data_IF_811767710640
#
_entry.id   IF_811767710640
#
_cell.length_a   1.000
_cell.length_b   1.000
_cell.length_c   1.000
_cell.angle_alpha   90.00
_cell.angle_beta   90.00
_cell.angle_gamma   90.00
#
_symmetry.space_group_name_H-M   'P 1'
#
loop_
_entity.id
_entity.type
_entity.pdbx_description
1 polymer ?
#
# COMPACT_ATOMS: atom_id res chain seq x y z
N UNK A 1 -21.44 -2.62 8.81
CA UNK A 1 -20.27 -2.32 9.66
C UNK A 1 -19.48 -1.68 10.17
N UNK A 2 -18.45 -1.50 11.11
CA UNK A 2 -17.89 -0.15 11.16
C UNK A 2 -16.13 -1.71 10.78
N UNK A 3 -15.07 -0.78 9.92
CA UNK A 3 -13.99 -1.43 9.79
C UNK A 3 -12.88 -0.52 10.73
N UNK A 4 -12.33 -0.81 11.08
CA UNK A 4 -10.72 -0.51 11.16
C UNK A 4 -9.44 -1.14 10.88
N UNK A 5 -8.55 -0.37 9.80
CA UNK A 5 -7.02 -0.39 9.63
C UNK A 5 -6.48 -0.32 10.32
N UNK A 6 -5.59 -0.72 11.33
CA UNK A 6 -4.32 -0.38 11.85
C UNK A 6 -2.87 -0.73 11.18
N UNK A 7 -2.29 -0.23 10.44
CA UNK A 7 -1.03 -0.33 9.44
C UNK A 7 0.34 -0.36 10.37
N UNK A 8 1.04 -1.24 10.29
CA UNK A 8 2.47 -1.15 11.16
C UNK A 8 3.78 -0.77 10.48
N UNK A 9 3.45 -1.65 8.88
CA UNK A 9 4.67 -1.73 8.50
C UNK A 9 4.13 -1.97 6.79
N UNK A 10 4.44 -1.16 5.89
CA UNK A 10 4.58 -0.93 4.04
C UNK A 10 5.88 -1.17 3.66
N UNK A 11 6.69 -1.97 3.41
CA UNK A 11 7.91 -1.87 2.94
C UNK A 11 7.90 -1.61 1.05
N UNK A 12 8.37 -0.69 0.82
CA UNK A 12 8.15 -1.04 -1.07
C UNK A 12 9.48 -1.15 -1.54
N UNK A 13 9.68 -2.84 -1.85
CA UNK A 13 11.11 -3.14 -2.27
C UNK A 13 11.33 -2.76 -4.09
N UNK A 14 12.18 -2.06 -4.60
CA UNK A 14 12.20 -1.83 -5.85
C UNK A 14 13.41 -1.77 -6.42
N UNK A 15 14.06 -3.09 -7.39
CA UNK A 15 15.04 -3.70 -7.89
C UNK A 15 14.89 -3.36 -9.32
N UNK A 16 16.02 -3.00 -10.05
CA UNK A 16 16.05 -2.71 -11.45
C UNK A 16 16.95 -3.44 -11.57
N UNK A 17 17.02 -4.48 -12.96
CA UNK A 17 18.71 -5.40 -13.17
C UNK A 17 18.97 -4.21 -14.31
N UNK A 18 20.05 -4.16 -14.98
CA UNK A 18 21.68 -5.10 -14.96
C UNK A 18 22.53 -4.26 -15.41
N UNK A 19 22.58 -2.62 -14.86
CA UNK A 19 23.39 -2.04 -15.18
C UNK A 19 23.36 -0.44 -14.86
N UNK A 20 22.36 -0.40 -14.01
CA UNK A 20 22.36 0.84 -13.23
C UNK A 20 22.08 0.69 -11.56
N UNK A 21 23.11 1.14 -10.81
CA UNK A 21 23.02 0.99 -9.16
C UNK A 21 22.06 1.63 -8.45
N UNK A 22 20.64 1.44 -8.59
CA UNK A 22 19.93 2.13 -7.64
C UNK A 22 19.04 0.93 -6.52
N UNK A 23 19.19 1.99 -5.22
CA UNK A 23 18.54 0.34 -4.49
C UNK A 23 17.23 0.51 -3.75
N UNK A 24 17.02 -1.12 -3.43
CA UNK A 24 15.46 -1.12 -2.62
C UNK A 24 15.34 0.10 -1.78
N UNK A 25 14.19 0.54 -1.49
CA UNK A 25 13.54 1.25 -0.48
C UNK A 25 13.03 0.68 0.82
N UNK A 26 13.44 1.38 1.83
CA UNK A 26 12.76 0.54 3.15
C UNK A 26 11.72 1.73 4.07
N UNK A 27 10.63 1.26 3.85
CA UNK A 27 9.78 2.20 4.24
C UNK A 27 9.06 1.78 5.78
N UNK A 28 8.82 2.08 6.54
CA UNK A 28 8.32 1.94 7.59
C UNK A 28 7.07 3.29 8.00
N UNK A 29 5.88 2.65 7.91
CA UNK A 29 4.52 3.53 8.38
C UNK A 29 4.07 3.29 9.54
N UNK A 30 4.75 2.96 10.39
CA UNK A 30 4.79 2.72 12.19
C UNK A 30 3.56 4.16 12.52
N UNK A 31 2.79 3.45 12.66
CA UNK A 31 1.88 4.91 12.72
C UNK A 31 0.54 5.17 11.81
N UNK A 32 0.77 4.46 10.43
CA UNK A 32 -0.43 4.74 9.69
C UNK A 32 -1.83 3.90 10.65
N UNK A 33 -3.28 4.36 9.87
CA UNK A 33 -4.81 3.97 10.14
C UNK A 33 -5.34 4.61 9.64
N UNK A 34 -6.76 3.85 9.77
CA UNK A 34 -7.94 3.89 8.49
C UNK A 34 -9.28 3.35 9.10
N UNK A 35 -10.22 4.40 9.22
CA UNK A 35 -11.44 3.46 9.06
C UNK A 35 -11.95 3.21 8.15
N UNK A 36 -12.95 2.57 7.94
CA UNK A 36 -14.27 2.24 6.99
C UNK A 36 -15.16 1.61 7.02
N UNK A 37 -16.13 0.95 5.78
CA UNK A 37 -17.53 0.08 6.07
C UNK A 37 -17.12 -0.53 5.52
N UNK A 38 -17.58 -2.00 5.85
CA UNK A 38 -17.79 -3.34 5.51
C UNK A 38 -19.30 -3.88 5.57
N UNK A 39 -19.52 -4.71 4.14
CA UNK A 39 -20.39 -4.89 4.02
C UNK A 39 -20.88 -6.28 3.69
N UNK A 40 -21.55 -7.00 3.95
CA UNK A 40 -21.72 -8.53 3.86
C UNK A 40 -21.89 -8.74 1.74
N UNK A 41 -21.22 -9.23 1.27
CA UNK A 41 -21.89 -9.43 0.03
C UNK A 41 -22.96 -10.74 0.16
N UNK A 42 -23.97 -10.29 -0.02
CA UNK A 42 -25.43 -11.25 -0.05
C UNK A 42 -25.41 -11.86 -0.95
N UNK A 43 -24.67 -13.44 -1.17
CA UNK A 43 -24.72 -14.13 -2.50
C UNK A 43 -26.35 -14.59 -2.84
N UNK A 44 -27.00 -13.69 -4.06
CA UNK A 44 -28.10 -14.47 -4.76
C UNK A 44 -28.04 -14.76 -5.76
N UNK A 45 -27.27 -16.42 -5.08
CA UNK A 45 -27.19 -17.62 -6.02
C UNK A 45 -26.92 -18.63 -4.76
N UNK A 46 -27.49 -19.56 -4.89
CA UNK A 46 -27.39 -21.18 -4.03
C UNK A 46 -26.51 -22.06 -4.16
N UNK A 47 -25.37 -21.51 -4.98
CA UNK A 47 -24.22 -22.24 -5.08
C UNK A 47 -23.01 -21.50 -5.60
N UNK A 48 -22.21 -21.53 -4.00
CA UNK A 48 -21.18 -21.15 -3.81
C UNK A 48 -20.48 -19.26 -3.20
N UNK A 49 -21.43 -18.77 -2.66
CA UNK A 49 -20.89 -18.35 -1.72
C UNK A 49 -20.57 -17.97 -0.61
N UNK A 50 -19.96 -17.99 -0.12
CA UNK A 50 -19.36 -18.45 1.04
C UNK A 50 -20.05 -17.38 1.62
N UNK A 51 -20.55 -17.11 2.81
CA UNK A 51 -21.75 -15.96 4.13
C UNK A 51 -20.41 -15.60 4.91
N UNK A 52 -19.24 -15.28 4.37
CA UNK A 52 -17.89 -15.40 5.22
C UNK A 52 -17.24 -13.91 4.27
N UNK A 53 -17.94 -13.57 3.13
CA UNK A 53 -17.04 -12.45 2.63
C UNK A 53 -17.68 -11.13 2.55
N UNK A 54 -16.89 -10.26 2.64
CA UNK A 54 -17.31 -9.13 2.77
C UNK A 54 -16.49 -8.00 2.11
N UNK A 55 -17.44 -7.10 1.38
CA UNK A 55 -16.46 -6.17 0.79
C UNK A 55 -16.44 -4.94 1.68
N UNK A 56 -15.50 -4.30 1.14
CA UNK A 56 -14.77 -3.16 2.31
C UNK A 56 -14.35 -2.14 1.78
N UNK A 57 -14.49 -0.98 1.98
CA UNK A 57 -14.47 0.24 1.04
C UNK A 57 -13.74 1.43 2.59
N UNK A 58 -12.64 1.42 2.60
CA UNK A 58 -11.82 2.46 3.62
C UNK A 58 -12.11 3.87 3.33
N UNK A 59 -12.33 4.47 3.91
CA UNK A 59 -12.70 6.02 4.18
C UNK A 59 -11.39 6.72 3.87
N UNK A 60 -10.71 7.02 2.78
CA UNK A 60 -9.74 8.25 2.75
C UNK A 60 -9.56 9.23 2.92
N UNK A 61 -10.36 9.84 3.62
CA UNK A 61 -9.93 11.34 4.23
C UNK A 61 -9.57 10.93 5.85
N UNK A 62 -9.68 9.61 5.94
CA UNK A 62 -9.40 9.27 7.62
C UNK A 62 -8.40 8.52 7.51
N UNK A 63 -7.79 8.05 6.17
CA UNK A 63 -6.33 7.06 6.39
C UNK A 63 -5.52 8.15 5.87
N UNK A 64 -4.75 7.39 7.18
CA UNK A 64 -3.12 8.29 8.08
C UNK A 64 -2.25 7.40 7.20
N UNK A 65 -1.56 7.82 6.17
CA UNK A 65 -0.27 7.73 5.79
C UNK A 65 0.79 8.32 6.15
N UNK A 66 2.11 8.08 7.03
CA UNK A 66 2.86 9.14 7.10
C UNK A 66 3.54 8.91 5.98
N UNK A 67 3.73 10.55 5.92
CA UNK A 67 4.99 11.16 5.06
C UNK A 67 5.89 10.19 4.49
N UNK A 68 7.22 10.45 3.55
CA UNK A 68 8.18 9.63 3.17
C UNK A 68 9.56 10.61 3.77
N UNK A 69 10.20 10.32 4.64
CA UNK A 69 10.97 11.63 4.97
C UNK A 69 12.09 11.14 5.81
N UNK A 70 13.46 11.23 6.41
CA UNK A 70 14.87 11.03 6.60
C UNK A 70 14.55 10.24 7.85
N UNK A 71 13.31 10.68 8.42
CA UNK A 71 12.63 9.39 9.48
C UNK A 71 11.72 8.46 9.44
N UNK A 72 11.06 8.53 8.32
CA UNK A 72 10.88 7.33 8.11
C UNK A 72 10.62 5.94 6.95
N UNK A 73 11.99 6.87 6.24
CA UNK A 73 12.49 5.83 5.12
C UNK A 73 14.09 5.86 5.05
N UNK A 74 14.47 4.62 4.52
CA UNK A 74 16.06 4.78 4.34
C UNK A 74 16.07 4.11 2.92
N UNK A 75 16.52 5.02 2.47
CA UNK A 75 17.27 4.54 1.34
C UNK A 75 18.83 4.73 0.85
N UNK A 76 19.30 3.04 0.57
CA UNK A 76 20.57 2.65 0.84
C UNK A 76 21.13 2.59 2.17
N UNK A 77 20.14 1.95 3.33
CA UNK A 77 20.19 2.21 4.60
C UNK A 77 20.48 3.23 5.41
N UNK A 78 20.92 4.48 4.28
CA UNK A 78 20.93 5.59 4.66
C UNK A 78 19.88 6.61 4.97
N UNK A 79 19.18 7.56 5.84
CA UNK A 79 18.10 8.32 5.54
C UNK A 79 17.84 8.81 4.60
N UNK A 80 16.66 9.49 3.90
CA UNK A 80 16.13 10.01 3.10
C UNK A 80 17.26 11.30 3.11
N UNK A 81 17.76 11.77 1.94
CA UNK A 81 18.77 13.14 1.76
C UNK A 81 17.60 14.24 2.62
N UNK A 82 18.06 14.78 3.79
CA UNK A 82 17.79 16.19 4.57
C UNK A 82 17.23 17.01 3.48
N UNK A 83 15.89 17.38 3.83
CA UNK A 83 15.20 18.13 2.73
C UNK A 83 14.43 17.62 1.54
N UNK A 84 14.15 16.49 1.71
CA UNK A 84 13.39 15.36 0.85
C UNK A 84 12.18 15.21 1.28
N UNK A 85 11.14 15.13 1.04
CA UNK A 85 9.85 14.65 1.06
C UNK A 85 8.98 14.18 0.43
N UNK A 86 8.25 13.02 0.36
CA UNK A 86 6.95 12.60 -0.29
C UNK A 86 5.72 11.98 0.39
N UNK A 87 5.25 13.11 0.04
CA UNK A 87 3.83 12.91 0.46
C UNK A 87 2.53 11.66 -0.18
N UNK A 88 1.75 11.15 1.21
CA UNK A 88 1.10 9.83 -0.16
C UNK A 88 -0.41 10.45 0.64
N UNK A 89 -1.20 10.55 -0.92
CA UNK A 89 -2.35 11.02 -0.80
C UNK A 89 -3.11 9.84 -1.29
N UNK A 90 -3.91 8.98 0.01
CA UNK A 90 -4.64 7.82 -0.85
C UNK A 90 -5.97 8.48 -1.59
N UNK A 91 -6.31 7.75 -3.06
CA UNK A 91 -7.72 8.28 -3.89
C UNK A 91 -8.76 6.88 -3.75
N UNK A 92 -7.86 5.55 -3.71
CA UNK A 92 -8.52 4.23 -3.21
C UNK A 92 -7.94 3.26 -2.23
N UNK A 93 -8.90 2.95 -1.08
CA UNK A 93 -8.71 1.95 -1.20
C UNK A 93 -9.51 0.87 -0.27
N UNK A 94 -10.03 0.00 -1.14
CA UNK A 94 -11.50 -0.64 -0.83
C UNK A 94 -10.98 -2.69 -1.66
N UNK A 95 -11.69 -3.31 -1.06
CA UNK A 95 -11.44 -4.59 -1.70
C UNK A 95 -12.73 -5.58 -1.20
N UNK A 96 -12.49 -7.13 -1.08
CA UNK A 96 -12.90 -8.00 -0.38
C UNK A 96 -12.15 -8.72 1.04
N UNK A 97 -12.66 -9.30 1.74
CA UNK A 97 -12.24 -10.00 2.98
C UNK A 97 -13.14 -11.28 3.12
N UNK A 98 -12.25 -12.46 2.75
CA UNK A 98 -13.18 -13.53 3.26
C UNK A 98 -12.61 -14.45 4.86
N UNK A 99 -13.63 -13.48 5.67
CA UNK A 99 -13.68 -13.85 7.14
C UNK A 99 -13.41 -15.52 6.99
N UNK A 100 -13.17 -16.56 6.34
CA UNK A 100 -13.07 -18.13 6.88
C UNK A 100 -12.02 -18.42 6.64
N UNK A 101 -11.71 -17.90 5.47
CA UNK A 101 -10.02 -18.31 4.81
C UNK A 101 -9.17 -17.27 4.86
N UNK A 102 -9.03 -16.28 5.42
CA UNK A 102 -8.36 -14.98 5.98
C UNK A 102 -7.30 -14.63 4.65
N UNK A 103 -8.27 -14.73 3.34
CA UNK A 103 -7.46 -14.11 2.10
C UNK A 103 -8.64 -12.51 2.42
N UNK A 104 -7.63 -11.53 1.91
CA UNK A 104 -7.61 -10.26 1.76
C UNK A 104 -7.44 -9.77 0.55
N UNK A 105 -8.17 -9.06 0.00
CA UNK A 105 -7.60 -8.55 -1.65
C UNK A 105 -8.21 -6.76 -1.43
N UNK A 106 -7.09 -5.82 -1.52
CA UNK A 106 -7.52 -4.50 -1.59
C UNK A 106 -7.05 -4.07 -2.39
N UNK A 107 -7.28 -2.95 -3.71
CA UNK A 107 -7.33 -2.20 -4.49
C UNK A 107 -6.68 -0.85 -3.82
N UNK A 108 -5.45 -0.48 -4.21
CA UNK A 108 -4.83 0.55 -3.45
C UNK A 108 -4.76 1.45 -4.39
N UNK A 109 -5.01 2.52 -4.91
CA UNK A 109 -4.21 3.84 -5.49
C UNK A 109 -4.00 5.06 -4.60
N UNK A 110 -2.97 5.57 -4.76
CA UNK A 110 -2.43 6.46 -4.16
C UNK A 110 -1.52 8.14 -5.34
N UNK A 111 -1.40 8.97 -5.05
CA UNK A 111 -0.60 9.92 -5.50
C UNK A 111 0.71 10.29 -4.51
N UNK A 112 1.34 10.30 -4.82
CA UNK A 112 3.08 10.46 -4.44
C UNK A 112 3.21 11.46 -4.81
N UNK A 113 3.49 13.06 -3.93
CA UNK A 113 3.67 14.22 -4.02
C UNK A 113 5.45 14.33 -3.53
N UNK A 114 6.22 14.66 -4.60
CA UNK A 114 7.49 14.65 -4.46
C UNK A 114 7.96 16.04 -4.23
N UNK A 115 8.56 16.21 -3.16
CA UNK A 115 9.41 17.86 -2.52
C UNK A 115 10.37 17.78 -2.32
N UNK A 116 11.07 18.64 -2.57
CA UNK A 116 12.37 18.82 -2.62
C UNK A 116 13.23 19.95 -1.69
N UNK A 117 14.21 20.34 -1.76
CA UNK A 117 14.65 21.53 -1.20
C UNK A 117 14.10 22.52 -0.46
N UNK A 118 13.37 21.70 0.84
CA UNK A 118 12.37 22.85 1.56
C UNK A 118 11.14 23.32 1.22
N UNK A 119 10.91 22.73 0.13
CA UNK A 119 9.62 22.96 -0.96
C UNK A 119 10.19 23.99 -2.35
N UNK A 120 10.93 24.01 -2.32
CA UNK A 120 11.13 24.94 -3.79
C UNK A 120 11.02 23.66 -4.81
N UNK A 121 11.06 22.65 -4.61
CA UNK A 121 11.16 21.99 -6.11
C UNK A 121 10.04 21.23 -5.63
N UNK A 122 8.78 21.07 -6.73
CA UNK A 122 7.75 19.96 -6.12
C UNK A 122 7.58 19.80 -7.68
N UNK A 123 7.57 18.15 -7.54
CA UNK A 123 7.22 17.37 -9.15
C UNK A 123 6.09 17.29 -8.93
N UNK A 124 5.25 16.82 -10.15
CA UNK A 124 4.56 16.42 -10.79
C UNK A 124 4.13 14.48 -10.21
N UNK A 125 2.75 14.88 -9.26
CA UNK A 125 2.07 13.48 -8.34
C UNK A 125 2.39 12.35 -9.49
N UNK A 126 3.31 11.43 -8.57
CA UNK A 126 3.35 9.85 -9.10
C UNK A 126 2.21 9.01 -8.93
N UNK A 127 1.26 8.85 -9.73
CA UNK A 127 -0.03 7.74 -9.41
C UNK A 127 0.56 6.31 -9.10
N UNK A 128 0.33 5.57 -8.34
CA UNK A 128 0.89 4.62 -8.23
C UNK A 128 -0.43 3.13 -7.80
N UNK A 129 -0.89 2.21 -8.53
CA UNK A 129 -2.06 1.53 -8.33
C UNK A 129 -1.42 -0.27 -8.62
N UNK A 130 -1.94 -0.45 -7.16
CA UNK A 130 -1.76 -2.28 -7.08
C UNK A 130 -2.76 -2.68 -6.23
N UNK A 131 -2.81 -4.17 -6.40
CA UNK A 131 -3.69 -5.16 -5.44
C UNK A 131 -3.32 -5.27 -4.39
N UNK A 132 -2.98 -5.12 -3.01
CA UNK A 132 -2.58 -5.75 -1.77
C UNK A 132 -3.31 -7.02 -1.22
N UNK A 133 -2.48 -8.19 -2.00
CA UNK A 133 -2.84 -9.66 -1.15
C UNK A 133 -2.57 -10.28 0.15
N UNK A 134 -2.92 -11.01 0.64
CA UNK A 134 -2.72 -11.92 1.31
C UNK A 134 -2.08 -13.09 0.76
N UNK A 135 -2.34 -13.15 -0.63
CA UNK A 135 -1.87 -14.18 -1.44
C UNK A 135 -0.42 -13.83 -2.31
N UNK A 136 0.13 -14.36 -3.16
CA UNK A 136 1.57 -14.26 -3.62
C UNK A 136 1.16 -12.82 -4.61
N UNK A 137 2.02 -11.84 -5.05
CA UNK A 137 2.12 -11.11 -5.89
C UNK A 137 3.12 -11.11 -6.70
N UNK A 138 3.41 -11.20 -8.17
CA UNK A 138 4.35 -11.54 -8.59
C UNK A 138 4.21 -10.17 -10.01
N UNK A 139 4.99 -9.57 -10.08
CA UNK A 139 5.28 -8.82 -11.39
C UNK A 139 6.33 -9.33 -12.22
N UNK A 140 7.07 -8.30 -12.91
CA UNK A 140 8.07 -9.00 -14.00
C UNK A 140 9.86 -8.97 -13.19
N UNK A 141 9.75 -8.39 -12.52
CA UNK A 141 11.52 -8.19 -11.73
C UNK A 141 10.68 -9.00 -10.24
N UNK A 142 9.84 -8.32 -9.56
CA UNK A 142 9.21 -8.19 -7.78
C UNK A 142 8.59 -9.55 -7.83
N UNK A 143 8.90 -9.87 -6.52
CA UNK A 143 8.04 -10.84 -6.16
C UNK A 143 7.40 -10.85 -4.78
N UNK A 144 6.23 -11.00 -4.06
CA UNK A 144 5.95 -10.76 -2.79
C UNK A 144 5.47 -12.11 -1.93
N UNK A 145 5.12 -12.48 -1.12
CA UNK A 145 4.13 -13.39 -0.56
C UNK A 145 3.42 -12.88 0.92
N UNK A 146 2.29 -12.47 0.50
CA UNK A 146 1.44 -12.25 1.82
C UNK A 146 0.97 -13.33 2.97
N UNK A 147 0.20 -13.14 4.24
CA UNK A 147 -0.09 -14.04 5.27
C UNK A 147 -1.39 -13.35 5.65
N UNK A 148 -2.07 -14.79 5.05
CA UNK A 148 -3.86 -14.23 5.66
C UNK A 148 -4.00 -13.89 7.11
N UNK A 149 -5.18 -13.54 7.03
CA UNK A 149 -5.60 -12.77 8.37
C UNK A 149 -5.74 -13.99 9.39
N UNK A 150 -5.37 -13.74 10.47
CA UNK A 150 -5.31 -14.69 11.30
C UNK A 150 -7.02 -13.90 12.53
N UNK A 151 -7.19 -14.71 13.73
CA UNK A 151 -8.41 -14.83 14.43
C UNK A 151 -7.75 -13.53 15.21
N UNK A 152 -6.97 -12.79 14.95
CA UNK A 152 -6.82 -11.39 16.17
C UNK A 152 -7.11 -10.04 15.05
N UNK A 153 -6.97 -10.51 13.14
CA UNK A 153 -7.11 -9.60 12.35
C UNK A 153 -5.73 -9.69 11.89
N UNK A 154 -4.84 -9.97 12.74
CA UNK A 154 -3.31 -9.56 11.72
C UNK A 154 -2.99 -10.18 10.56
N UNK A 155 -2.74 -9.94 9.54
CA UNK A 155 -2.51 -10.04 8.54
C UNK A 155 -1.04 -9.37 7.46
N UNK A 156 -0.23 -10.15 6.57
CA UNK A 156 0.94 -9.34 5.73
C UNK A 156 0.38 -9.37 4.11
N UNK A 157 -0.08 -8.15 3.42
CA UNK A 157 -0.34 -8.31 2.68
C UNK A 157 0.73 -7.73 1.58
N UNK A 158 0.63 -8.27 0.51
CA UNK A 158 1.95 -7.82 -0.97
C UNK A 158 1.18 -7.25 -2.19
N UNK A 159 1.37 -6.03 -2.64
CA UNK A 159 1.54 -5.49 -3.89
C UNK A 159 2.67 -5.36 -4.25
N UNK A 160 2.74 -5.84 -5.96
CA UNK A 160 3.66 -5.48 -6.93
C UNK A 160 2.30 -4.34 -7.63
N UNK A 161 3.37 -2.80 -7.73
CA UNK A 161 2.88 -1.87 -8.57
C UNK A 161 4.03 -1.42 -9.60
N UNK A 162 3.36 -1.21 -10.39
CA UNK A 162 4.33 -0.21 -11.65
C UNK A 162 4.05 0.80 -11.78
N UNK A 163 4.98 1.90 -11.74
CA UNK A 163 5.38 3.43 -11.36
C UNK A 163 5.81 3.96 -13.13
N UNK A 164 4.90 4.43 -13.76
CA UNK A 164 5.52 4.73 -15.32
C UNK A 164 6.30 6.44 -14.85
N UNK A 165 6.99 6.41 -15.83
CA UNK A 165 7.72 7.97 -15.81
C UNK A 165 6.81 8.94 -15.86
N UNK A 166 7.52 9.90 -15.16
CA UNK A 166 6.74 11.34 -15.79
C UNK A 166 7.65 12.28 -16.49
N UNK A 167 7.06 13.26 -16.73
CA UNK A 167 7.59 14.50 -17.66
C UNK A 167 8.14 15.63 -16.60
N UNK A 168 9.53 15.17 -15.81
CA UNK A 168 10.13 15.25 -15.15
C UNK A 168 11.20 14.25 -15.38
N UNK A 169 12.81 14.80 -15.90
CA UNK A 169 13.63 14.47 -15.98
C UNK A 169 14.72 13.69 -14.89
N UNK A 170 14.35 14.88 -13.71
CA UNK A 170 14.84 14.84 -12.22
C UNK A 170 14.53 13.71 -11.80
N UNK A 171 13.08 13.54 -11.53
CA UNK A 171 12.33 12.40 -11.00
C UNK A 171 12.87 11.21 -11.55
N UNK A 172 12.82 11.05 -13.23
CA UNK A 172 12.93 9.94 -13.87
C UNK A 172 14.27 9.19 -13.74
N UNK A 173 15.33 10.18 -13.41
CA UNK A 173 16.88 9.74 -12.92
C UNK A 173 16.86 9.82 -11.60
N UNK A 174 16.03 10.12 -10.65
CA UNK A 174 16.69 10.20 -9.49
C UNK A 174 15.60 9.03 -8.71
N UNK A 175 14.65 8.55 -8.95
CA UNK A 175 13.57 7.36 -9.02
C UNK A 175 13.86 6.34 -10.40
N UNK A 176 14.59 6.29 -10.90
CA UNK A 176 14.78 5.20 -12.27
C UNK A 176 13.91 4.64 -13.08
N UNK A 177 12.89 5.58 -13.43
CA UNK A 177 11.41 5.43 -13.93
C UNK A 177 11.96 4.78 -15.62
N UNK A 178 11.03 3.98 -15.78
CA UNK A 178 9.66 3.02 -15.15
C UNK A 178 10.16 2.21 -14.16
N UNK A 179 9.62 2.17 -12.90
CA UNK A 179 10.20 1.10 -11.77
C UNK A 179 8.76 0.38 -11.43
N UNK A 180 9.72 -0.80 -11.09
CA UNK A 180 8.30 -1.74 -10.20
C UNK A 180 8.92 -2.24 -8.61
N UNK A 181 7.32 -1.58 -8.28
CA UNK A 181 7.67 -1.80 -6.39
C UNK A 181 6.84 -2.89 -5.32
N UNK A 182 7.69 -3.48 -4.87
CA UNK A 182 6.95 -4.41 -3.73
C UNK A 182 5.81 -4.03 -2.71
N UNK A 183 4.81 -3.37 -2.79
CA UNK A 183 4.59 -3.14 -1.41
C UNK A 183 3.87 -4.40 -0.76
N UNK A 184 4.50 -4.27 0.76
CA UNK A 184 4.39 -5.41 1.44
C UNK A 184 4.20 -4.63 3.03
N UNK A 185 3.01 -4.87 3.59
CA UNK A 185 2.23 -4.20 3.88
C UNK A 185 1.52 -5.07 5.51
N UNK A 186 2.55 -4.98 6.62
CA UNK A 186 1.86 -5.51 8.10
C UNK A 186 0.34 -5.24 8.42
N UNK A 187 -0.36 -5.12 8.49
CA UNK A 187 -1.71 -4.71 8.94
C UNK A 187 -2.44 -5.77 9.65
N UNK A 188 -3.03 -4.53 11.16
CA UNK A 188 -4.17 -5.70 11.54
C UNK A 188 -5.75 -4.96 11.56
N UNK A 189 -6.76 -6.02 11.13
CA UNK A 189 -7.77 -5.60 10.23
C UNK A 189 -9.09 -5.92 11.26
N UNK A 190 -9.54 -5.23 11.80
CA UNK A 190 -10.75 -5.43 12.87
C UNK A 190 -12.35 -5.03 12.24
N UNK A 191 -13.10 -6.37 12.28
CA UNK A 191 -14.22 -5.69 11.39
C UNK A 191 -15.08 -5.34 13.04
N UNK A 192 -16.04 -4.23 13.30
CA UNK A 192 -16.93 -4.52 14.02
C UNK A 192 -18.34 -4.07 14.01
N UNK A 193 -19.45 -4.95 14.53
CA UNK A 193 -20.48 -5.06 14.18
C UNK A 193 -20.90 -4.11 14.87
N UNK A 194 -21.29 -2.65 14.25
CA UNK A 194 -22.56 -1.96 14.56
C UNK A 194 -23.52 -2.39 14.44
N UNK A 195 -23.93 -3.37 15.60
CA UNK A 195 -25.42 -3.62 15.75
C UNK A 195 -26.01 -2.28 17.02
N UNK A 196 -26.80 -1.07 16.35
CA UNK A 196 -27.87 -0.38 16.68
C UNK A 196 -29.45 -0.92 16.43
#
# INVERSE_FOLDING_TARGET
MGLLAKSSVWCCQGVCGTNATYPDFEYSPQGGSGTGTAQKIDGGDENRASNSELSVCFNVATLYIPSLTSQTTKFLGFPLPPFLKIDISPEIFQGTIDQESGKVELEFMAKFFFTAGGGIYRAPALVVKTVLTTEESIGETKRGKGERMDEEGKCRLVGVAKVETVDDLFMNTFLSLPAECLADLQAIISVSDNQS
#
